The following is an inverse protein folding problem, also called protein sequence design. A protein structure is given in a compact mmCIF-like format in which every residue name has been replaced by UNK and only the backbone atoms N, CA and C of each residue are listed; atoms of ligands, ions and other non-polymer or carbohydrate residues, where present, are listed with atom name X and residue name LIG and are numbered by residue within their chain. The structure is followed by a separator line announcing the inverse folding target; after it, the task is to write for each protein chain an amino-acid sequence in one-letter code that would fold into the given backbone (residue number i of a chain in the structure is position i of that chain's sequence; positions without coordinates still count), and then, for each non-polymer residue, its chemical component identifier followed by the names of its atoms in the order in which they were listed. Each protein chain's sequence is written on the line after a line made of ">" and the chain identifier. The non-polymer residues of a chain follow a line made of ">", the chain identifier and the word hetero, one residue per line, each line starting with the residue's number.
data_IF_735854253832
#
_entry.id   IF_735854253832
#
_cell.length_a   1.000
_cell.length_b   1.000
_cell.length_c   1.000
_cell.angle_alpha   90.00
_cell.angle_beta   90.00
_cell.angle_gamma   90.00
#
_symmetry.space_group_name_H-M   'P 1'
#
loop_
_entity.id
_entity.type
_entity.pdbx_description
1 polymer ?
#
# COMPACT_ATOMS: atom_id res chain seq x y z
N UNK A 1 14.40 25.12 41.38
CA UNK A 1 15.77 25.40 41.15
C UNK A 1 16.32 25.15 39.74
N UNK A 2 16.52 26.16 39.18
CA UNK A 2 17.80 26.95 38.59
C UNK A 2 18.39 26.40 37.69
N UNK A 3 18.71 26.43 36.69
CA UNK A 3 19.05 27.66 36.45
C UNK A 3 18.90 27.94 34.70
N UNK A 4 18.41 29.23 33.93
CA UNK A 4 18.80 30.06 33.05
C UNK A 4 20.07 30.32 32.32
N UNK A 5 20.83 29.38 31.32
CA UNK A 5 21.85 30.88 30.97
C UNK A 5 21.78 31.33 29.41
N UNK A 6 21.82 33.07 29.22
CA UNK A 6 21.71 33.64 28.25
C UNK A 6 23.29 33.80 27.69
N UNK A 7 22.77 34.34 26.06
CA UNK A 7 23.35 35.25 25.43
C UNK A 7 24.87 35.46 25.53
N UNK A 8 25.59 35.96 24.75
CA UNK A 8 25.39 37.67 23.90
C UNK A 8 26.06 37.19 22.53
N UNK A 9 25.25 38.03 21.77
CA UNK A 9 25.18 38.78 20.78
C UNK A 9 27.43 39.19 20.72
N UNK A 10 27.40 39.60 19.33
CA UNK A 10 28.16 40.78 18.87
C UNK A 10 28.05 41.49 17.16
N UNK A 11 28.18 42.43 17.48
CA UNK A 11 27.18 43.27 16.74
C UNK A 11 29.19 43.97 16.32
N UNK A 12 28.96 44.32 14.58
CA UNK A 12 29.67 46.18 14.28
C UNK A 12 31.04 45.33 12.85
N UNK A 13 30.45 46.28 11.90
CA UNK A 13 31.79 46.62 11.16
C UNK A 13 30.98 46.85 9.63
N UNK A 14 30.69 48.09 9.54
CA UNK A 14 30.44 48.73 8.42
C UNK A 14 31.85 49.29 7.54
N UNK A 15 31.58 49.08 6.06
CA UNK A 15 31.95 49.99 5.01
C UNK A 15 31.36 50.48 3.91
N UNK A 16 31.52 51.34 3.65
CA UNK A 16 30.70 52.21 2.78
C UNK A 16 31.99 52.47 1.83
N UNK A 17 31.57 52.22 0.35
CA UNK A 17 32.62 52.89 -0.59
C UNK A 17 31.34 53.06 -2.06
N UNK A 18 31.13 54.44 -2.44
CA UNK A 18 29.95 54.43 -3.68
C UNK A 18 31.08 54.61 -4.96
N UNK A 19 30.54 54.15 -5.82
CA UNK A 19 31.10 55.33 -6.94
C UNK A 19 30.01 53.96 -8.52
N UNK A 20 29.40 55.55 -9.29
CA UNK A 20 28.66 55.03 -10.38
C UNK A 20 29.09 54.60 -11.34
N UNK A 21 28.67 53.51 -12.23
CA UNK A 21 28.80 53.12 -13.66
C UNK A 21 27.40 52.53 -14.20
N UNK A 22 27.15 53.90 -15.45
CA UNK A 22 26.17 53.86 -15.85
C UNK A 22 26.70 52.97 -17.05
N UNK A 23 25.78 51.65 -17.31
CA UNK A 23 26.23 51.28 -18.45
C UNK A 23 24.60 50.68 -19.14
N UNK A 24 24.49 50.82 -20.54
CA UNK A 24 23.57 51.06 -21.29
C UNK A 24 22.36 49.58 -21.08
N UNK A 25 21.48 49.75 -20.79
CA UNK A 25 20.24 48.41 -20.76
C UNK A 25 20.37 48.01 -22.89
N UNK A 26 21.17 46.46 -22.67
CA UNK A 26 21.17 46.18 -23.67
C UNK A 26 20.08 44.97 -23.61
N UNK A 27 18.85 45.48 -24.49
CA UNK A 27 17.44 44.33 -24.83
C UNK A 27 18.08 42.67 -25.24
N UNK A 28 18.27 41.91 -24.56
CA UNK A 28 18.57 40.78 -25.01
C UNK A 28 16.77 40.16 -25.37
N UNK A 29 17.02 39.29 -26.38
CA UNK A 29 15.43 39.13 -27.14
C UNK A 29 15.50 37.79 -26.01
N UNK A 30 14.20 38.00 -25.83
CA UNK A 30 13.08 36.77 -25.02
C UNK A 30 13.89 35.19 -25.40
N UNK A 31 14.35 34.44 -25.24
CA UNK A 31 14.42 32.71 -25.39
C UNK A 31 12.99 32.55 -25.04
N UNK A 32 12.28 32.09 -26.65
CA UNK A 32 11.22 31.10 -26.46
C UNK A 32 10.86 30.05 -25.33
N UNK A 33 10.05 30.34 -24.38
CA UNK A 33 9.40 29.65 -23.61
C UNK A 33 9.23 28.03 -23.96
N UNK A 34 10.23 27.27 -23.52
CA UNK A 34 10.32 25.75 -23.54
C UNK A 34 8.75 25.69 -23.61
N UNK A 35 8.21 24.61 -23.66
CA UNK A 35 7.02 23.90 -24.30
C UNK A 35 6.81 23.02 -22.69
N UNK A 36 6.01 23.50 -22.18
CA UNK A 36 5.20 22.73 -20.53
C UNK A 36 6.20 21.11 -20.98
N UNK A 37 6.88 20.50 -20.52
CA UNK A 37 7.07 18.87 -20.40
C UNK A 37 6.20 18.34 -19.74
N UNK A 38 5.70 17.36 -21.30
CA UNK A 38 4.64 16.34 -20.62
C UNK A 38 4.56 15.54 -19.40
N UNK A 39 3.93 15.63 -18.56
CA UNK A 39 4.26 15.16 -16.98
C UNK A 39 4.58 13.42 -17.71
N UNK A 40 5.89 13.30 -17.60
CA UNK A 40 6.06 11.65 -17.72
C UNK A 40 5.57 11.07 -16.55
N UNK A 41 4.28 10.03 -16.56
CA UNK A 41 4.21 9.24 -15.64
C UNK A 41 5.22 9.07 -14.43
N UNK A 42 4.24 9.61 -13.25
CA UNK A 42 5.24 9.62 -12.22
C UNK A 42 5.89 7.92 -12.13
N UNK A 43 7.23 7.82 -11.74
CA UNK A 43 7.72 7.09 -11.84
C UNK A 43 7.39 5.87 -10.54
N UNK A 44 6.98 4.72 -10.49
CA UNK A 44 6.60 3.74 -9.06
C UNK A 44 7.59 4.01 -8.59
N UNK A 45 7.42 4.68 -7.24
CA UNK A 45 8.28 4.82 -6.16
C UNK A 45 8.21 3.03 -5.55
N UNK A 46 9.41 2.73 -4.72
CA UNK A 46 9.76 1.58 -4.18
C UNK A 46 8.78 1.06 -3.76
N UNK A 47 8.08 1.94 -2.76
CA UNK A 47 6.60 1.83 -1.79
C UNK A 47 5.28 1.46 -2.81
N UNK A 48 5.50 1.64 -3.94
CA UNK A 48 3.99 1.81 -5.17
C UNK A 48 4.91 0.45 -5.45
N UNK A 49 5.44 -0.10 -5.60
CA UNK A 49 6.10 -1.25 -6.33
C UNK A 49 6.11 -2.58 -5.14
N UNK A 50 6.19 -2.23 -3.45
CA UNK A 50 5.97 -3.30 -2.41
C UNK A 50 4.37 -3.40 -2.79
N UNK A 51 3.50 -2.47 -2.41
CA UNK A 51 2.35 -2.37 -2.57
C UNK A 51 1.51 -3.20 -3.83
N UNK A 52 2.30 -2.89 -4.90
CA UNK A 52 1.78 -3.65 -5.99
C UNK A 52 1.95 -5.09 -6.07
N UNK A 53 2.98 -5.94 -5.04
CA UNK A 53 3.78 -7.32 -5.35
C UNK A 53 2.66 -7.67 -4.14
N UNK A 54 2.25 -6.54 -2.94
CA UNK A 54 1.23 -7.61 -2.03
C UNK A 54 0.08 -7.57 -2.63
N UNK A 55 -0.26 -6.98 -3.65
CA UNK A 55 -1.91 -7.26 -4.48
C UNK A 55 -2.30 -6.20 -3.92
N UNK A 56 -2.10 -5.00 -2.91
CA UNK A 56 -3.43 -4.31 -2.37
C UNK A 56 -3.90 -3.13 -3.70
N UNK A 57 -3.20 -2.88 -4.39
CA UNK A 57 -3.67 -2.15 -5.61
C UNK A 57 -5.01 -2.55 -6.31
N UNK A 58 -4.30 -4.08 -6.24
CA UNK A 58 -5.94 -4.78 -7.54
C UNK A 58 -6.65 -5.11 -6.63
N UNK A 59 -6.91 -4.96 -5.10
CA UNK A 59 -7.23 -5.28 -4.45
C UNK A 59 -8.33 -4.55 -3.99
N UNK A 60 -8.22 -3.19 -3.61
CA UNK A 60 -8.77 -1.31 -4.06
C UNK A 60 -9.35 -1.39 -5.66
N UNK A 61 -8.63 -1.93 -6.00
CA UNK A 61 -9.31 -1.95 -7.58
C UNK A 61 -10.95 -2.78 -7.88
N UNK A 62 -10.50 -3.81 -7.65
CA UNK A 62 -11.91 -4.58 -7.55
C UNK A 62 -12.84 -4.34 -6.30
N UNK A 63 -12.50 -3.98 -5.18
CA UNK A 63 -13.30 -3.72 -3.99
C UNK A 63 -14.21 -3.16 -4.69
N UNK A 64 -14.49 -1.46 -5.07
CA UNK A 64 -15.88 -1.10 -5.49
C UNK A 64 -16.40 -1.69 -6.51
N UNK A 65 -16.12 -1.92 -7.75
CA UNK A 65 -16.87 -2.73 -8.73
C UNK A 65 -17.48 -4.08 -8.26
N UNK A 66 -16.70 -4.95 -7.23
CA UNK A 66 -17.47 -6.16 -6.82
C UNK A 66 -18.64 -5.66 -5.93
N UNK A 67 -18.79 -4.69 -5.06
CA UNK A 67 -19.97 -4.24 -3.94
C UNK A 67 -20.49 -3.67 -4.88
N UNK A 68 -20.71 -2.93 -5.99
CA UNK A 68 -21.62 -2.40 -6.25
C UNK A 68 -22.21 -3.69 -7.42
N UNK A 69 -21.72 -4.65 -7.89
CA UNK A 69 -22.34 -6.12 -8.54
C UNK A 69 -23.13 -6.51 -7.73
N UNK A 70 -22.82 -6.61 -6.58
CA UNK A 70 -23.28 -7.39 -5.05
C UNK A 70 -24.62 -6.64 -5.03
N UNK A 71 -24.03 -5.76 -4.92
CA UNK A 71 -25.41 -4.94 -4.87
C UNK A 71 -27.06 -4.24 -5.54
N UNK A 72 -26.38 -4.55 -7.11
CA UNK A 72 -27.08 -5.08 -8.08
C UNK A 72 -27.93 -5.78 -8.37
N UNK A 73 -27.03 -7.32 -7.67
CA UNK A 73 -27.49 -8.41 -7.91
C UNK A 73 -28.96 -8.75 -6.54
N UNK A 74 -28.34 -8.82 -5.21
CA UNK A 74 -29.11 -8.60 -4.06
C UNK A 74 -30.51 -7.60 -4.66
N UNK A 75 -30.42 -6.64 -4.86
CA UNK A 75 -31.88 -5.57 -5.26
C UNK A 75 -32.47 -6.10 -6.28
N UNK A 76 -31.84 -6.81 -7.45
CA UNK A 76 -32.77 -7.22 -8.42
C UNK A 76 -32.94 -8.54 -8.14
N UNK A 77 -32.78 -9.51 -6.98
CA UNK A 77 -33.63 -10.36 -6.96
C UNK A 77 -34.93 -9.95 -6.23
N UNK A 78 -35.14 -9.00 -5.05
CA UNK A 78 -35.88 -8.31 -3.91
C UNK A 78 -36.85 -7.40 -5.08
N UNK A 79 -36.57 -6.67 -5.38
CA UNK A 79 -37.08 -5.24 -6.42
C UNK A 79 -36.94 -5.54 -7.86
N UNK A 80 -36.60 -6.16 -9.06
CA UNK A 80 -36.58 -5.96 -10.40
C UNK A 80 -36.41 -4.94 -11.19
N UNK A 81 -37.46 -4.19 -11.03
CA UNK A 81 -38.53 -3.44 -11.37
C UNK A 81 -37.37 -1.67 -11.04
N UNK A 82 -36.64 -1.83 -10.42
CA UNK A 82 -35.75 -0.38 -10.13
C UNK A 82 -34.29 -0.83 -10.53
N UNK A 83 -33.67 -2.17 -10.83
CA UNK A 83 -32.71 -2.63 -11.30
C UNK A 83 -31.95 -1.59 -12.18
N UNK A 84 -32.69 -1.08 -13.22
CA UNK A 84 -31.84 -0.32 -14.32
C UNK A 84 -31.43 1.12 -13.78
N UNK A 85 -32.56 2.04 -13.04
CA UNK A 85 -32.74 2.65 -12.30
C UNK A 85 -31.46 2.66 -11.26
N UNK A 86 -31.16 1.55 -10.40
CA UNK A 86 -30.10 1.34 -9.39
C UNK A 86 -28.82 1.45 -10.41
N UNK A 87 -28.65 0.73 -11.09
CA UNK A 87 -27.47 0.30 -12.05
C UNK A 87 -26.62 1.86 -12.30
N UNK A 88 -27.84 2.48 -13.12
CA UNK A 88 -27.22 4.15 -13.30
C UNK A 88 -27.03 5.21 -12.38
N UNK A 89 -27.70 4.92 -10.89
CA UNK A 89 -27.57 5.66 -9.92
C UNK A 89 -25.66 4.88 -9.90
N UNK A 90 -25.36 3.73 -9.28
CA UNK A 90 -24.40 3.10 -9.50
C UNK A 90 -23.02 4.02 -10.01
N UNK A 91 -23.31 3.91 -11.49
CA UNK A 91 -22.45 4.39 -12.34
C UNK A 91 -22.12 5.45 -11.84
N UNK A 92 -23.19 6.99 -11.45
CA UNK A 92 -23.19 8.02 -11.55
C UNK A 92 -22.43 8.32 -9.87
N UNK A 93 -22.04 7.48 -9.13
CA UNK A 93 -21.57 7.44 -7.34
C UNK A 93 -20.24 6.89 -7.86
N UNK A 94 -19.69 5.94 -8.91
CA UNK A 94 -18.27 5.11 -8.71
C UNK A 94 -17.25 6.13 -8.89
N UNK A 95 -17.09 7.05 -9.49
CA UNK A 95 -15.59 7.99 -9.31
C UNK A 95 -15.52 8.59 -7.88
N UNK A 96 -16.61 9.21 -6.85
CA UNK A 96 -16.93 8.89 -5.26
C UNK A 96 -15.36 7.95 -5.01
N UNK A 97 -16.07 6.64 -5.46
CA UNK A 97 -15.38 5.57 -4.50
C UNK A 97 -14.63 5.15 -4.64
N UNK A 98 -14.28 5.49 -6.20
CA UNK A 98 -12.52 5.29 -7.02
C UNK A 98 -11.96 6.10 -6.48
N UNK A 99 -12.31 7.50 -6.39
CA UNK A 99 -11.42 8.51 -5.51
C UNK A 99 -10.94 8.01 -4.06
N UNK A 100 -11.89 7.20 -3.38
CA UNK A 100 -11.58 6.94 -1.94
C UNK A 100 -10.99 5.45 -2.20
N UNK A 101 -10.88 4.67 -3.05
CA UNK A 101 -9.86 3.36 -2.89
C UNK A 101 -8.54 4.01 -3.25
N UNK A 102 -8.22 5.07 -3.95
CA UNK A 102 -7.02 5.75 -4.73
C UNK A 102 -6.78 6.63 -2.95
N UNK A 103 -7.57 7.45 -2.39
CA UNK A 103 -7.44 7.80 -0.77
C UNK A 103 -6.57 6.48 0.20
N UNK A 104 -7.38 5.90 -0.04
CA UNK A 104 -6.77 4.24 0.73
C UNK A 104 -5.59 4.24 0.54
N UNK A 105 -5.40 4.03 -0.83
CA UNK A 105 -4.09 3.36 -1.84
C UNK A 105 -2.58 4.05 -1.10
N UNK A 106 -2.74 5.74 -1.15
CA UNK A 106 -1.78 6.75 -0.72
C UNK A 106 -1.73 6.49 0.95
N UNK A 107 -2.89 6.13 1.41
CA UNK A 107 -3.12 6.44 3.04
C UNK A 107 -2.17 4.72 3.63
N UNK A 108 -2.04 3.53 2.95
CA UNK A 108 -1.38 2.63 2.52
C UNK A 108 0.35 2.36 2.35
N UNK A 109 0.53 3.71 1.17
CA UNK A 109 2.21 4.06 0.97
C UNK A 109 2.74 4.91 1.98
N UNK A 110 2.11 5.68 2.69
CA UNK A 110 2.14 6.57 3.40
C UNK A 110 2.77 5.99 4.69
N UNK A 111 1.70 5.10 4.93
CA UNK A 111 1.84 4.11 6.36
C UNK A 111 3.56 2.94 6.13
N UNK A 112 3.24 2.02 4.75
CA UNK A 112 4.56 1.71 4.81
C UNK A 112 5.64 2.70 4.74
N UNK A 113 5.82 3.56 4.04
CA UNK A 113 6.89 4.62 4.68
C UNK A 113 7.08 5.41 5.20
N UNK A 114 6.35 5.05 6.36
CA UNK A 114 6.28 5.55 7.67
C UNK A 114 6.98 4.40 8.81
N UNK A 115 6.92 3.23 8.25
CA UNK A 115 7.52 1.43 9.34
C UNK A 115 8.91 1.49 8.45
N UNK A 116 9.36 1.84 7.42
CA UNK A 116 10.78 1.49 6.77
C UNK A 116 11.40 2.63 6.07
N UNK A 117 12.24 3.08 6.29
CA UNK A 117 13.29 4.31 5.66
C UNK A 117 13.16 3.46 3.81
N UNK A 118 13.70 5.05 3.32
CA UNK A 118 14.10 4.70 1.76
C UNK A 118 14.64 3.76 1.43
N UNK A 119 15.99 3.19 2.15
CA UNK A 119 16.81 2.67 2.00
C UNK A 119 15.98 0.98 1.86
N UNK A 120 15.49 0.70 3.19
CA UNK A 120 14.72 -0.26 3.06
C UNK A 120 13.78 -0.94 2.27
N UNK A 121 12.84 0.07 1.76
CA UNK A 121 11.78 -0.22 0.86
C UNK A 121 12.66 -0.17 -0.58
N UNK A 122 13.70 0.33 -0.95
CA UNK A 122 14.21 0.61 -2.41
C UNK A 122 14.77 -0.97 -2.37
N UNK A 123 15.55 -1.47 -1.22
CA UNK A 123 16.11 -2.74 -1.31
C UNK A 123 15.29 -3.72 -1.26
N UNK A 124 13.49 -3.56 -0.66
CA UNK A 124 13.02 -4.94 -0.71
C UNK A 124 12.23 -4.83 -2.05
N UNK A 125 12.22 -3.64 -2.97
CA UNK A 125 11.29 -3.40 -4.08
C UNK A 125 12.48 -4.13 -5.21
N UNK A 126 14.24 -4.15 -5.28
CA UNK A 126 15.16 -4.67 -5.63
C UNK A 126 14.81 -6.04 -5.79
N UNK A 127 14.59 -6.54 -3.88
CA UNK A 127 14.39 -8.40 -3.93
C UNK A 127 13.24 -8.57 -5.01
N UNK A 128 12.12 -7.71 -5.27
CA UNK A 128 11.04 -8.72 -5.52
C UNK A 128 11.13 -9.14 -7.02
N UNK A 129 11.64 -7.39 -7.39
CA UNK A 129 11.72 -7.56 -8.75
C UNK A 129 13.37 -8.22 -9.46
N UNK A 130 13.70 -8.71 -8.88
CA UNK A 130 15.22 -9.95 -8.84
C UNK A 130 14.23 -11.32 -9.58
N UNK A 131 14.69 -12.01 -10.34
CA UNK A 131 14.51 -13.40 -10.50
C UNK A 131 14.12 -14.27 -9.68
N UNK A 132 15.14 -13.94 -8.66
CA UNK A 132 14.69 -15.02 -7.22
C UNK A 132 13.34 -14.57 -6.83
N UNK A 133 13.50 -13.12 -6.50
CA UNK A 133 11.84 -12.78 -5.82
C UNK A 133 10.83 -12.91 -6.58
N UNK A 134 11.04 -13.10 -8.26
CA UNK A 134 9.68 -12.96 -8.92
C UNK A 134 9.40 -15.05 -8.76
N UNK A 135 10.20 -15.24 -8.35
CA UNK A 135 10.11 -17.14 -8.45
C UNK A 135 9.75 -17.13 -6.72
N UNK A 136 10.01 -16.35 -5.81
CA UNK A 136 9.53 -16.74 -4.50
C UNK A 136 7.77 -16.43 -4.32
N UNK A 137 7.51 -15.17 -5.49
CA UNK A 137 6.08 -14.70 -5.33
C UNK A 137 5.32 -15.78 -5.90
N UNK A 138 5.32 -16.59 -7.20
CA UNK A 138 5.44 -17.54 -7.73
C UNK A 138 5.11 -19.07 -6.82
N UNK A 139 5.81 -18.80 -6.16
CA UNK A 139 6.28 -20.35 -5.01
C UNK A 139 5.26 -20.18 -4.29
N UNK A 140 4.84 -19.46 -3.48
CA UNK A 140 4.76 -19.12 -2.18
C UNK A 140 3.21 -19.42 -2.39
N UNK A 141 2.39 -18.80 -3.00
CA UNK A 141 1.21 -19.53 -2.88
C UNK A 141 0.66 -21.15 -3.31
N UNK A 142 1.36 -21.21 -4.50
CA UNK A 142 1.54 -23.08 -4.51
C UNK A 142 1.89 -23.59 -2.88
N UNK A 143 3.39 -22.92 -2.59
CA UNK A 143 3.24 -24.17 -1.07
C UNK A 143 2.38 -23.71 -0.18
N UNK A 144 1.61 -22.41 -0.06
CA UNK A 144 0.72 -22.76 1.07
C UNK A 144 -0.52 -23.27 0.74
N UNK A 145 -0.81 -23.34 -0.39
CA UNK A 145 -2.07 -24.43 -1.13
C UNK A 145 -1.61 -25.98 -0.66
N UNK A 146 -0.41 -26.43 -0.70
CA UNK A 146 0.15 -28.09 -0.39
C UNK A 146 0.21 -27.85 0.94
N UNK A 147 0.62 -27.08 1.69
CA UNK A 147 1.04 -26.85 3.22
C UNK A 147 -0.50 -27.20 3.96
N UNK A 148 -1.41 -25.84 3.90
CA UNK A 148 -2.76 -26.52 4.36
C UNK A 148 -3.28 -28.03 3.77
N UNK A 149 -3.16 -28.41 2.74
CA UNK A 149 -3.75 -29.83 2.43
C UNK A 149 -2.80 -30.98 3.71
N UNK A 150 -1.49 -30.57 3.65
CA UNK A 150 -0.86 -31.60 4.77
C UNK A 150 -1.02 -31.72 5.78
N UNK A 151 -1.85 -30.28 6.68
CA UNK A 151 -1.97 -30.04 7.44
C UNK A 151 -3.72 -30.63 7.72
N UNK A 152 -4.51 -30.47 6.97
CA UNK A 152 -5.50 -31.23 7.13
C UNK A 152 -5.61 -32.77 7.34
N UNK A 153 -5.04 -33.22 6.85
CA UNK A 153 -4.08 -35.07 6.89
C UNK A 153 -3.57 -35.20 8.04
N UNK A 154 -2.74 -34.20 8.42
CA UNK A 154 -2.49 -34.08 9.74
C UNK A 154 -3.49 -33.93 10.98
N UNK A 155 -4.23 -33.34 10.95
CA UNK A 155 -5.08 -32.88 11.94
C UNK A 155 -5.85 -34.32 12.41
N UNK A 156 -6.65 -34.79 11.07
CA UNK A 156 -7.21 -36.17 11.03
C UNK A 156 -6.29 -37.09 12.05
N UNK A 157 -5.00 -37.59 11.52
CA UNK A 157 -4.33 -38.55 12.22
C UNK A 157 -4.04 -38.38 13.58
N UNK A 158 -3.80 -37.08 14.24
CA UNK A 158 -3.76 -36.28 15.73
C UNK A 158 -4.94 -36.46 16.15
N UNK A 159 -5.91 -36.13 15.43
CA UNK A 159 -7.20 -36.26 16.16
C UNK A 159 -7.44 -38.02 16.42
N UNK A 160 -7.27 -39.01 15.92
CA UNK A 160 -7.33 -40.14 16.43
C UNK A 160 -6.24 -40.44 16.93
N UNK A 161 -5.11 -39.90 17.15
CA UNK A 161 -4.15 -40.60 18.05
C UNK A 161 -4.14 -40.15 19.14
N UNK A 162 -4.80 -38.79 19.66
CA UNK A 162 -4.82 -37.84 20.55
C UNK A 162 -5.70 -39.17 21.17
N UNK A 163 -7.33 -39.30 20.69
CA UNK A 163 -8.38 -40.09 21.30
C UNK A 163 -8.09 -41.34 21.72
N UNK A 164 -7.26 -42.18 20.76
CA UNK A 164 -6.73 -43.46 21.01
C UNK A 164 -5.38 -43.76 22.26
N UNK A 165 -4.77 -42.80 22.55
CA UNK A 165 -3.99 -42.23 23.68
C UNK A 165 -4.41 -42.06 25.15
N UNK A 166 -5.77 -41.44 24.49
CA UNK A 166 -6.30 -40.89 25.97
C UNK A 166 -6.76 -42.15 26.46
N UNK A 167 -7.90 -42.50 25.82
CA UNK A 167 -8.40 -43.76 25.98
C UNK A 167 -7.48 -45.07 26.89
N UNK A 168 -6.42 -45.24 26.62
CA UNK A 168 -5.20 -46.17 26.73
C UNK A 168 -4.84 -45.68 28.02
N UNK A 169 -4.43 -44.39 28.18
CA UNK A 169 -4.20 -44.03 29.84
C UNK A 169 -5.31 -44.04 30.53
N UNK A 170 -6.58 -43.80 30.05
CA UNK A 170 -7.74 -43.44 31.25
C UNK A 170 -8.17 -44.94 31.58
N UNK A 171 -8.08 -45.71 30.84
CA UNK A 171 -8.23 -47.27 31.02
C UNK A 171 -7.53 -47.36 32.09
N UNK A 172 -5.67 -47.24 32.38
CA UNK A 172 -5.26 -47.80 33.68
C UNK A 172 -5.35 -47.50 34.84
N UNK A 173 -6.12 -46.12 34.28
CA UNK A 173 -6.59 -44.98 35.80
C UNK A 173 -8.19 -45.88 36.30
N UNK A 174 -8.50 -46.94 35.66
CA UNK A 174 -9.64 -47.87 35.75
C UNK A 174 -11.12 -46.53 35.03
N UNK A 175 -10.81 -46.11 34.19
CA UNK A 175 -11.94 -45.16 33.66
C UNK A 175 -11.58 -45.63 32.35
N UNK A 176 -13.00 -45.83 31.58
CA UNK A 176 -13.66 -46.25 30.40
C UNK A 176 -14.59 -45.14 29.56
N UNK A 177 -13.91 -44.34 28.35
CA UNK A 177 -15.05 -43.53 27.42
C UNK A 177 -15.34 -43.68 26.43
#
# INVERSE_FOLDING_TARGET
>A
MFARRAVPALVLGAALIAAPGVFAAETAPAAPAAPAAAATPAASTPADQILEVMGIKRALELTVPKMMTELEENVATTHPEIRESLRQTLQTIKPDFDKSALDTYNQAKSTLASMMSDKELADVAAFFSSPTGRKYLETEPKFLEKFSASMDGWRQQISTDIVARARAEMKKKGVDF
#
